data_IF_444803118394
#
_entry.id   IF_444803118394
#
_cell.length_a   1.000
_cell.length_b   1.000
_cell.length_c   1.000
_cell.angle_alpha   90.00
_cell.angle_beta   90.00
_cell.angle_gamma   90.00
#
_symmetry.space_group_name_H-M   'P 1'
#
loop_
_entity.id
_entity.type
_entity.pdbx_description
1 polymer ?
#
# COMPACT_ATOMS: atom_id res chain seq x y z
N UNK A 1 -19.84 -14.98 -17.39
CA UNK A 1 -18.18 -14.98 -17.78
C UNK A 1 -17.62 -14.84 -16.82
N UNK A 2 -17.45 -16.05 -16.00
CA UNK A 2 -17.82 -15.98 -14.24
C UNK A 2 -16.99 -15.99 -13.32
N UNK A 3 -15.71 -16.73 -13.67
CA UNK A 3 -14.85 -16.97 -12.33
C UNK A 3 -13.71 -16.84 -13.02
N UNK A 4 -13.23 -17.66 -13.97
CA UNK A 4 -12.24 -17.99 -14.60
C UNK A 4 -11.15 -16.99 -14.88
N UNK A 5 -11.68 -16.13 -15.72
CA UNK A 5 -11.23 -14.61 -16.86
C UNK A 5 -11.20 -13.96 -15.27
N UNK A 6 -11.86 -13.76 -14.39
CA UNK A 6 -11.28 -12.84 -13.02
C UNK A 6 -9.75 -13.36 -12.63
N UNK A 7 -9.96 -14.81 -12.17
CA UNK A 7 -8.82 -14.82 -11.72
C UNK A 7 -7.05 -15.16 -12.57
N UNK A 8 -7.79 -15.67 -14.01
CA UNK A 8 -6.51 -15.43 -14.74
C UNK A 8 -6.22 -13.21 -14.89
N UNK A 9 -7.07 -12.64 -14.79
CA UNK A 9 -6.60 -11.55 -14.97
C UNK A 9 -5.99 -10.78 -13.79
N UNK A 10 -6.36 -11.11 -12.53
CA UNK A 10 -5.85 -10.75 -11.58
C UNK A 10 -3.96 -11.12 -11.41
N UNK A 11 -4.04 -12.66 -11.88
CA UNK A 11 -2.52 -13.52 -12.28
C UNK A 11 -1.63 -12.89 -12.73
N UNK A 12 -2.33 -12.20 -14.17
CA UNK A 12 -1.35 -11.17 -15.39
C UNK A 12 -1.23 -10.16 -14.80
N UNK A 13 -2.20 -9.54 -13.44
CA UNK A 13 -1.85 -8.05 -12.81
C UNK A 13 0.04 -8.12 -12.03
N UNK A 14 -0.90 -9.06 -11.31
CA UNK A 14 0.16 -9.61 -10.59
C UNK A 14 1.71 -9.43 -11.11
N UNK A 15 1.77 -10.56 -12.22
CA UNK A 15 2.76 -10.54 -13.09
C UNK A 15 3.13 -9.13 -13.57
N UNK A 16 2.55 -8.32 -14.02
CA UNK A 16 3.05 -7.29 -14.66
C UNK A 16 3.71 -6.16 -13.28
N UNK A 17 3.07 -5.62 -12.31
CA UNK A 17 3.53 -4.96 -10.61
C UNK A 17 4.91 -5.94 -10.18
N UNK A 18 5.07 -7.09 -10.37
CA UNK A 18 5.96 -7.75 -10.06
C UNK A 18 7.27 -7.28 -10.99
N UNK A 19 7.01 -7.92 -12.03
CA UNK A 19 7.66 -7.31 -13.31
C UNK A 19 8.26 -5.54 -13.50
N UNK A 20 7.37 -4.89 -13.28
CA UNK A 20 7.62 -3.52 -13.01
C UNK A 20 8.58 -2.77 -11.75
N UNK A 21 7.87 -3.09 -10.99
CA UNK A 21 8.46 -3.01 -9.29
C UNK A 21 9.74 -3.89 -9.42
N UNK A 22 10.25 -5.11 -10.08
CA UNK A 22 11.55 -5.19 -9.97
C UNK A 22 12.77 -4.42 -10.95
N UNK A 23 11.80 -4.19 -11.80
CA UNK A 23 12.60 -3.74 -13.02
C UNK A 23 13.42 -2.20 -12.42
N UNK A 24 12.36 -1.21 -11.67
CA UNK A 24 12.25 0.19 -11.17
C UNK A 24 13.23 -0.38 -10.18
N UNK A 25 13.05 -1.10 -9.24
CA UNK A 25 14.12 -0.80 -8.03
C UNK A 25 15.44 -1.40 -8.74
N UNK A 26 15.68 -1.74 -9.52
CA UNK A 26 16.72 -2.78 -10.40
C UNK A 26 17.62 -1.12 -10.78
N UNK A 27 17.02 -0.21 -11.39
CA UNK A 27 17.05 1.39 -11.93
C UNK A 27 17.40 2.01 -10.75
N UNK A 28 16.89 1.35 -9.55
CA UNK A 28 17.67 2.57 -8.52
C UNK A 28 18.52 1.89 -7.17
N UNK A 29 18.67 0.51 -7.63
CA UNK A 29 20.19 -0.23 -7.09
C UNK A 29 18.96 -0.40 -5.87
N UNK A 30 18.29 -0.95 -5.76
CA UNK A 30 17.25 -1.71 -4.72
C UNK A 30 17.20 -2.29 -5.18
N UNK A 31 17.65 -3.43 -4.23
CA UNK A 31 17.69 -5.36 -4.42
C UNK A 31 17.35 -6.05 -3.66
N UNK A 32 16.53 -5.51 -2.71
CA UNK A 32 15.57 -6.41 -1.83
C UNK A 32 14.43 -6.73 -2.44
N UNK A 33 14.93 -8.50 -2.66
CA UNK A 33 13.13 -8.67 -3.48
C UNK A 33 11.95 -9.10 -2.82
N UNK A 34 12.75 -9.50 -1.33
CA UNK A 34 11.02 -9.65 -0.15
C UNK A 34 10.30 -8.36 -0.43
N UNK A 35 10.94 -6.76 -0.40
CA UNK A 35 10.54 -5.89 -0.50
C UNK A 35 9.82 -5.70 -1.94
N UNK A 36 10.46 -6.06 -3.05
CA UNK A 36 9.58 -5.49 -4.63
C UNK A 36 8.34 -6.39 -4.55
N UNK A 37 8.72 -7.83 -4.09
CA UNK A 37 7.54 -8.91 -4.48
C UNK A 37 6.55 -8.42 -3.07
N UNK A 38 6.81 -7.38 -1.68
CA UNK A 38 5.63 -7.13 -1.14
C UNK A 38 4.64 -5.84 -1.82
N UNK A 39 5.59 -5.35 -2.25
CA UNK A 39 4.90 -3.73 -2.77
C UNK A 39 4.49 -4.06 -4.31
N UNK A 40 4.87 -5.48 -4.94
CA UNK A 40 3.85 -5.85 -6.04
C UNK A 40 2.32 -6.51 -5.82
N UNK A 41 2.51 -7.33 -4.44
CA UNK A 41 1.33 -7.42 -3.82
C UNK A 41 0.25 -6.71 -3.59
N UNK A 42 0.75 -5.56 -2.52
CA UNK A 42 -0.13 -3.82 -1.86
C UNK A 42 -0.39 -3.63 -3.67
N UNK A 43 0.11 -3.63 -5.00
CA UNK A 43 -0.12 -2.72 -6.14
C UNK A 43 -1.25 -3.23 -6.89
N UNK A 44 -1.34 -4.66 -6.68
CA UNK A 44 -2.46 -5.54 -6.92
C UNK A 44 -3.30 -5.61 -5.93
N UNK A 45 -3.76 -5.66 -4.48
CA UNK A 45 -4.26 -5.60 -3.66
C UNK A 45 -5.48 -4.20 -4.32
N UNK A 46 -4.84 -3.04 -4.20
CA UNK A 46 -5.53 -2.07 -4.64
C UNK A 46 -5.32 -1.27 -5.67
N UNK A 47 -5.56 -2.19 -7.21
CA UNK A 47 -6.06 -1.87 -8.28
C UNK A 47 -7.62 -1.94 -8.35
N UNK A 48 -8.03 -2.67 -6.85
CA UNK A 48 -9.66 -2.60 -7.14
C UNK A 48 -9.99 -1.70 -5.89
N UNK A 49 -10.46 -0.73 -6.33
CA UNK A 49 -10.39 0.58 -5.48
C UNK A 49 -11.47 0.30 -3.91
N UNK A 50 -12.63 -0.89 -4.31
CA UNK A 50 -13.28 -1.35 -2.99
C UNK A 50 -12.13 -1.94 -2.30
N UNK A 51 -11.02 -2.29 -2.23
CA UNK A 51 -9.67 -2.89 -1.12
C UNK A 51 -9.29 -1.05 -0.65
N UNK A 52 -9.48 -0.01 -1.02
CA UNK A 52 -8.76 0.87 -0.53
C UNK A 52 -9.45 1.31 0.93
N UNK A 53 -10.77 0.99 0.87
CA UNK A 53 -11.93 1.04 2.33
C UNK A 53 -12.04 -0.31 2.69
N UNK A 54 -11.51 -1.37 2.94
CA UNK A 54 -12.06 -2.03 4.12
C UNK A 54 -12.96 -2.66 5.34
N UNK A 55 -12.03 -1.20 5.78
CA UNK A 55 -12.76 -1.94 7.25
C UNK A 55 -13.75 -0.83 7.42
N UNK A 56 -14.32 -1.48 8.91
CA UNK A 56 -15.58 -0.90 9.21
C UNK A 56 -15.43 -0.74 11.05
N UNK A 57 -15.94 0.72 11.50
CA UNK A 57 -15.48 1.23 12.46
C UNK A 57 -16.47 0.23 13.25
N UNK A 58 -16.61 0.78 14.92
CA UNK A 58 -17.17 0.12 15.47
C UNK A 58 -18.82 0.18 15.97
N UNK A 59 -19.47 1.37 14.60
CA UNK A 59 -20.88 1.36 14.44
C UNK A 59 -21.06 1.27 13.05
N UNK A 60 -20.43 -0.02 12.89
CA UNK A 60 -20.44 -0.31 11.31
C UNK A 60 -20.27 0.36 9.90
N UNK A 61 -20.07 1.47 10.18
CA UNK A 61 -19.81 2.77 8.95
C UNK A 61 -18.16 2.31 8.54
N UNK A 62 -17.95 2.70 6.94
CA UNK A 62 -17.25 2.25 6.43
C UNK A 62 -16.02 3.41 6.98
N UNK A 63 -14.78 2.72 7.00
CA UNK A 63 -13.52 3.87 7.38
C UNK A 63 -12.67 4.67 5.69
N UNK A 64 -13.36 5.24 5.37
CA UNK A 64 -12.97 6.20 4.22
C UNK A 64 -11.52 6.70 4.22
N UNK A 65 -11.14 7.44 5.50
CA UNK A 65 -10.11 8.23 5.31
C UNK A 65 -8.66 7.50 6.20
N UNK A 66 -8.07 8.10 5.62
CA UNK A 66 -6.74 7.77 6.87
C UNK A 66 -6.62 7.78 7.89
N UNK A 67 -7.55 9.19 8.07
CA UNK A 67 -7.63 10.05 9.83
C UNK A 67 -8.36 8.78 10.46
N UNK A 68 -9.70 8.82 10.16
CA UNK A 68 -10.31 7.28 10.45
C UNK A 68 -9.87 6.00 10.71
N UNK A 69 -9.05 5.62 9.68
CA UNK A 69 -7.89 4.26 10.14
C UNK A 69 -7.18 4.99 11.34
N UNK A 70 -6.38 5.48 11.05
CA UNK A 70 -5.20 6.01 12.35
C UNK A 70 -6.47 6.26 13.68
N UNK A 71 -7.34 6.66 13.64
CA UNK A 71 -8.28 7.17 14.91
C UNK A 71 -8.56 5.40 15.28
N UNK A 72 -8.90 4.76 14.81
CA UNK A 72 -9.43 3.43 14.86
C UNK A 72 -8.60 2.38 15.36
N UNK A 73 -7.46 2.89 14.84
CA UNK A 73 -5.80 1.63 15.46
C UNK A 73 -5.26 2.56 16.28
N UNK A 74 -5.28 3.82 16.63
CA UNK A 74 -4.75 4.81 18.15
C UNK A 74 -5.83 4.08 19.20
N UNK A 75 -7.34 4.14 19.15
CA UNK A 75 -8.11 3.61 19.94
C UNK A 75 -8.03 2.07 20.44
N UNK A 76 -8.00 1.27 19.86
CA UNK A 76 -7.33 0.12 20.22
C UNK A 76 -6.16 -0.30 21.04
N UNK A 77 -5.02 0.80 20.49
CA UNK A 77 -3.78 0.58 21.46
C UNK A 77 -4.16 1.11 22.87
N UNK A 78 -5.08 2.24 22.50
CA UNK A 78 -5.06 2.87 23.81
C UNK A 78 -6.14 2.26 25.17
N UNK A 79 -7.18 1.40 24.50
CA UNK A 79 -7.91 0.39 25.41
C UNK A 79 -7.39 -0.83 25.29
N UNK A 80 -6.17 -1.45 24.69
CA UNK A 80 -5.90 -2.23 24.90
C UNK A 80 -6.55 -3.44 24.41
N UNK A 81 -7.55 -3.43 23.39
CA UNK A 81 -7.56 -4.31 22.49
C UNK A 81 -6.84 -4.79 21.46
N UNK A 82 -7.69 -5.60 20.92
CA UNK A 82 -7.35 -6.61 19.76
C UNK A 82 -6.27 -6.58 18.65
N UNK A 83 -4.82 -6.76 18.99
CA UNK A 83 -3.30 -6.55 19.10
C UNK A 83 -3.66 -7.15 16.99
N UNK A 84 -4.10 -7.90 17.04
CA UNK A 84 -4.23 -8.38 15.54
C UNK A 84 -5.63 -7.60 14.61
N UNK A 85 -6.13 -6.85 15.10
CA UNK A 85 -6.91 -6.40 14.97
C UNK A 85 -6.01 -4.58 13.94
N UNK A 86 -5.56 -4.57 15.53
CA UNK A 86 -4.53 -3.39 15.37
C UNK A 86 -3.35 -3.00 14.14
N UNK A 87 -2.94 -4.53 13.99
CA UNK A 87 -1.71 -4.90 13.05
C UNK A 87 -2.57 -4.91 11.80
N UNK A 88 -3.82 -5.26 11.59
CA UNK A 88 -4.39 -5.52 10.23
C UNK A 88 -4.62 -4.10 10.09
N UNK A 89 -5.29 -3.04 10.59
CA UNK A 89 -5.41 -1.55 10.13
C UNK A 89 -4.51 -0.94 10.17
N UNK A 90 -3.17 -1.18 11.13
CA UNK A 90 -2.16 -0.48 10.58
C UNK A 90 -1.05 -0.71 9.34
N UNK A 91 -1.32 -2.06 8.98
CA UNK A 91 -0.55 -2.39 7.80
C UNK A 91 -1.24 -1.99 6.79
N UNK A 92 -3.05 -1.54 6.78
CA UNK A 92 -3.52 -1.32 5.99
C UNK A 92 -3.16 0.44 5.38
N UNK A 93 -2.81 1.03 6.70
CA UNK A 93 -2.64 2.38 6.71
C UNK A 93 -1.01 2.46 5.87
N UNK A 94 -0.22 1.87 6.34
CA UNK A 94 0.88 1.67 5.35
C UNK A 94 1.02 1.27 4.36
N UNK A 95 0.61 0.59 3.99
CA UNK A 95 0.31 -0.15 2.81
C UNK A 95 -0.36 1.33 1.56
N UNK A 96 -1.85 1.60 2.41
CA UNK A 96 -2.13 3.28 1.59
C UNK A 96 -1.64 4.00 1.21
N UNK A 97 -0.93 4.32 2.00
CA UNK A 97 0.19 5.52 2.34
C UNK A 97 1.04 5.26 1.10
N UNK A 98 1.51 4.09 0.84
CA UNK A 98 2.95 3.69 0.44
C UNK A 98 2.42 3.99 -1.08
N UNK A 99 0.66 3.38 -1.43
CA UNK A 99 0.58 3.12 -2.17
C UNK A 99 0.18 5.20 -3.22
N UNK A 100 -0.72 5.24 -2.44
CA UNK A 100 -1.00 6.94 -2.53
C UNK A 100 0.05 7.89 -2.56
N UNK A 101 1.07 7.74 -1.92
CA UNK A 101 2.21 8.76 -1.95
C UNK A 101 3.37 8.17 -3.10
N UNK A 102 3.07 7.43 -3.56
CA UNK A 102 3.93 6.89 -4.66
C UNK A 102 3.17 6.70 -5.72
N UNK A 103 1.81 5.76 -6.01
CA UNK A 103 1.46 6.50 -7.27
C UNK A 103 0.54 7.41 -7.77
N UNK A 104 0.33 8.14 -6.73
CA UNK A 104 -0.55 9.40 -7.30
C UNK A 104 -0.11 10.64 -6.08
N UNK A 105 1.56 10.44 -6.53
CA UNK A 105 2.01 11.63 -5.58
C UNK A 105 1.41 13.33 -6.26
N UNK A 106 1.09 13.36 -7.29
CA UNK A 106 0.21 14.87 -7.55
C UNK A 106 -0.95 14.63 -6.79
N UNK A 107 -1.46 13.95 -6.45
CA UNK A 107 -2.90 14.25 -6.18
C UNK A 107 -2.20 14.28 -4.63
N UNK A 108 -1.58 13.73 -3.82
CA UNK A 108 -1.35 14.25 -2.46
C UNK A 108 -0.36 15.49 -2.04
N UNK A 109 0.29 16.06 -3.03
CA UNK A 109 0.70 17.13 -3.15
C UNK A 109 -0.34 18.15 -3.17
N UNK A 110 -1.01 17.87 -4.38
CA UNK A 110 -2.16 18.85 -4.16
C UNK A 110 -3.19 19.05 -3.37
N UNK A 111 -2.55 18.38 -1.90
CA UNK A 111 -4.07 17.99 -1.12
C UNK A 111 -2.86 18.80 0.15
N UNK A 112 -1.36 19.33 0.01
CA UNK A 112 -0.35 19.02 0.75
C UNK A 112 -0.27 18.27 2.31
N UNK A 113 -0.29 16.65 1.57
CA UNK A 113 -0.43 15.83 2.85
C UNK A 113 1.10 15.20 2.56
N UNK A 114 1.53 15.85 1.84
CA UNK A 114 2.87 14.42 1.43
C UNK A 114 3.86 14.58 2.65
N UNK A 115 4.17 15.32 3.59
CA UNK A 115 5.13 15.13 4.82
C UNK A 115 4.01 14.24 6.10
N UNK A 116 2.76 14.45 6.21
CA UNK A 116 1.85 13.96 6.76
C UNK A 116 1.80 12.24 6.46
N UNK A 117 1.93 12.05 4.64
CA UNK A 117 1.33 10.17 4.64
C UNK A 117 2.89 9.97 4.74
N UNK A 118 3.94 10.28 4.54
CA UNK A 118 5.25 9.90 4.93
C UNK A 118 5.70 9.38 6.28
N UNK A 119 5.07 10.34 7.28
CA UNK A 119 5.22 10.13 7.98
C UNK A 119 4.20 9.07 8.93
N UNK A 120 3.26 9.03 8.79
CA UNK A 120 2.01 8.17 9.38
C UNK A 120 2.46 6.57 8.46
N UNK A 121 2.89 6.83 7.41
CA UNK A 121 3.32 5.41 6.30
C UNK A 121 4.19 4.77 7.26
N UNK A 122 5.39 5.57 7.65
CA UNK A 122 6.63 4.70 8.07
C UNK A 122 6.25 4.70 9.82
N UNK A 123 5.71 4.94 10.35
CA UNK A 123 5.32 4.97 11.85
C UNK A 123 4.06 3.27 11.72
N UNK A 124 3.38 3.27 10.60
CA UNK A 124 2.44 2.14 10.68
C UNK A 124 3.08 1.04 10.38
N UNK A 125 3.64 1.11 9.37
CA UNK A 125 4.96 -0.24 9.40
C UNK A 125 5.69 -0.50 10.49
N UNK A 126 6.37 0.87 11.21
CA UNK A 126 7.25 0.33 12.03
C UNK A 126 6.56 -0.15 13.46
N UNK A 127 5.11 0.44 13.36
CA UNK A 127 4.27 -0.25 14.56
C UNK A 127 3.50 -1.56 14.21
N UNK A 128 3.39 -2.54 12.80
CA UNK A 128 3.49 -3.65 12.33
C UNK A 128 4.60 -4.41 13.17
N UNK A 129 5.69 -4.24 12.43
CA UNK A 129 7.09 -4.61 13.17
C UNK A 129 7.04 -4.86 14.26
N UNK A 130 6.74 -4.26 14.87
CA UNK A 130 6.77 -4.18 16.35
C UNK A 130 5.25 -5.21 17.17
N UNK A 131 4.45 -5.14 16.31
CA UNK A 131 3.14 -6.15 17.21
C UNK A 131 3.53 -7.64 16.38
N UNK A 132 3.80 -7.30 15.18
CA UNK A 132 4.53 -8.83 14.56
C UNK A 132 5.54 -9.66 15.45
N UNK A 133 6.44 -8.62 15.89
CA UNK A 133 7.35 -9.34 17.01
C UNK A 133 7.00 -9.71 17.76
N UNK A 134 5.98 -9.07 18.65
CA UNK A 134 5.58 -9.53 19.87
C UNK A 134 4.64 -10.64 19.98
N UNK A 135 4.26 -10.68 18.86
CA UNK A 135 3.16 -11.97 18.54
C UNK A 135 4.23 -12.91 17.89
N UNK A 136 5.56 -12.93 17.78
CA UNK A 136 5.99 -13.96 16.89
C UNK A 136 6.02 -14.64 15.88
N UNK A 137 5.42 -13.25 14.75
CA UNK A 137 4.57 -13.50 13.79
C UNK A 137 5.77 -13.31 12.58
N UNK A 138 6.41 -14.02 11.82
CA UNK A 138 7.34 -14.05 10.49
C UNK A 138 6.85 -12.88 9.92
N UNK A 139 7.79 -12.13 9.50
CA UNK A 139 7.57 -10.54 8.54
C UNK A 139 8.22 -9.28 9.39
N UNK A 140 8.50 -9.42 10.59
CA UNK A 140 8.80 -8.25 11.39
C UNK A 140 9.73 -7.20 10.98
N UNK A 141 10.78 -8.11 10.18
CA UNK A 141 11.74 -7.12 9.72
C UNK A 141 11.45 -7.07 8.22
N UNK A 142 10.69 -7.24 7.19
CA UNK A 142 10.30 -6.70 6.44
C UNK A 142 9.41 -5.24 6.53
N UNK A 143 8.40 -5.78 7.58
CA UNK A 143 7.71 -3.90 8.05
C UNK A 143 8.81 -2.99 8.33
N UNK A 144 9.53 -3.45 9.77
CA UNK A 144 10.79 -2.51 10.13
C UNK A 144 11.84 -1.91 8.54
N UNK A 145 12.18 -2.89 7.64
CA UNK A 145 12.80 -2.11 6.40
C UNK A 145 11.88 -1.21 5.56
N UNK A 146 10.77 -1.41 5.71
CA UNK A 146 9.63 -0.77 4.91
C UNK A 146 9.36 0.64 5.55
N UNK A 147 9.60 0.65 6.80
CA UNK A 147 9.22 1.87 7.34
C UNK A 147 10.74 2.53 7.64
N UNK A 148 11.98 2.11 7.72
CA UNK A 148 13.50 2.85 7.46
C UNK A 148 13.55 3.52 6.61
N UNK A 149 12.96 3.24 5.50
CA UNK A 149 13.46 3.43 3.64
C UNK A 149 12.19 3.66 3.71
N UNK A 150 11.06 4.19 3.56
CA UNK A 150 9.49 3.90 3.60
C UNK A 150 9.40 5.52 2.20
N UNK A 151 10.40 6.88 2.70
CA UNK A 151 10.64 7.53 1.49
C UNK A 151 11.12 7.08 0.19
N UNK A 152 12.13 6.01 0.42
CA UNK A 152 12.73 5.65 -0.98
C UNK A 152 12.01 4.60 -1.56
N UNK A 153 11.35 4.07 -0.90
CA UNK A 153 9.92 2.89 -1.71
C UNK A 153 8.89 3.66 -2.06
N UNK A 154 8.57 4.65 -1.77
CA UNK A 154 7.64 5.93 -2.36
C UNK A 154 8.10 6.66 -3.81
N UNK A 155 9.38 7.24 -3.70
CA UNK A 155 10.41 7.12 -4.64
C UNK A 155 10.22 6.14 -5.85
N UNK A 156 10.90 5.54 -5.05
CA UNK A 156 11.15 4.09 -6.32
C UNK A 156 9.54 3.65 -6.94
N UNK A 157 8.95 3.43 -6.48
CA UNK A 157 6.98 3.77 -6.48
C UNK A 157 6.50 4.84 -7.95
N UNK A 158 7.28 6.23 -7.21
CA UNK A 158 6.76 7.02 -8.05
C UNK A 158 7.50 6.92 -9.42
N UNK A 159 8.42 6.74 -9.46
CA UNK A 159 9.91 6.04 -10.55
C UNK A 159 9.05 5.57 -11.46
N UNK A 160 8.54 4.07 -11.00
CA UNK A 160 7.70 2.99 -11.37
C UNK A 160 6.52 3.57 -11.99
N UNK A 161 6.08 4.18 -11.21
CA UNK A 161 4.62 5.04 -12.01
C UNK A 161 4.80 6.06 -13.27
N UNK A 162 6.04 6.57 -13.10
CA UNK A 162 6.70 7.72 -14.30
C UNK A 162 7.30 6.58 -15.69
N UNK A 163 7.77 5.73 -15.87
CA UNK A 163 7.77 4.66 -16.68
C UNK A 163 6.67 4.12 -17.21
N UNK A 164 5.78 3.40 -16.52
CA UNK A 164 5.10 2.45 -17.18
C UNK A 164 3.23 3.23 -17.39
N UNK A 165 2.98 4.52 -16.66
CA UNK A 165 1.68 5.02 -16.71
C UNK A 165 1.80 6.59 -17.00
N UNK A 166 2.96 6.67 -17.79
CA UNK A 166 2.79 8.39 -18.14
C UNK A 166 1.64 9.29 -18.47
N UNK A 167 1.81 10.04 -17.83
CA UNK A 167 0.18 11.12 -18.02
C UNK A 167 -1.12 10.55 -18.04
N UNK A 168 -1.44 8.92 -17.17
CA UNK A 168 -2.32 8.59 -17.30
C UNK A 168 -3.05 8.57 -16.06
N UNK A 169 -2.36 8.41 -14.42
CA UNK A 169 -2.23 8.71 -13.39
C UNK A 169 -2.95 10.11 -12.77
N UNK A 170 -4.34 10.90 -12.77
CA UNK A 170 -4.36 12.10 -12.04
C UNK A 170 -5.06 12.09 -10.62
N UNK A 171 -6.29 10.87 -10.89
CA UNK A 171 -6.92 10.57 -9.68
C UNK A 171 -6.87 9.21 -9.62
N UNK A 172 -6.77 8.85 -7.84
CA UNK A 172 -7.24 6.92 -7.34
C UNK A 172 -7.67 6.56 -8.06
N UNK A 173 -9.14 7.68 -8.54
CA UNK A 173 -10.14 6.76 -8.73
C UNK A 173 -10.24 5.95 -10.37
N UNK A 174 -9.13 6.35 -11.05
CA UNK A 174 -9.09 6.06 -12.61
C UNK A 174 -7.87 5.02 -12.56
N UNK A 175 -7.17 4.33 -10.97
CA UNK A 175 -6.25 3.18 -11.13
C UNK A 175 -6.69 1.97 -12.14
N UNK A 176 -7.74 1.80 -11.56
CA UNK A 176 -8.09 0.19 -12.38
C UNK A 176 -8.67 0.38 -13.76
N UNK A 177 -9.10 1.35 -14.32
CA UNK A 177 -9.45 1.37 -15.90
C UNK A 177 -7.83 1.77 -16.57
N UNK A 178 -6.42 2.12 -15.90
CA UNK A 178 -5.61 2.47 -16.16
C UNK A 178 -4.47 1.03 -16.62
N UNK A 179 -4.54 0.39 -15.40
CA UNK A 179 -4.27 -0.92 -14.97
C UNK A 179 -4.78 -2.12 -16.13
N UNK A 180 -5.85 -1.87 -16.37
CA UNK A 180 -6.90 -2.64 -17.56
C UNK A 180 -6.40 -2.59 -18.88
N UNK A 181 -5.51 -0.95 -19.25
CA UNK A 181 -4.94 -0.96 -20.35
C UNK A 181 -3.69 -1.11 -20.63
N UNK A 182 -3.27 -1.17 -19.59
CA UNK A 182 -1.41 -2.38 -20.15
C UNK A 182 -1.45 -3.83 -20.03
N UNK A 183 -2.97 -4.48 -19.32
CA UNK A 183 -3.16 -5.64 -18.85
C UNK A 183 -4.04 -6.70 -20.27
N UNK A 184 -4.16 -5.66 -20.89
CA UNK A 184 -5.20 -5.96 -22.31
C UNK A 184 -5.07 -5.40 -23.83
#
# INVERSE_FOLDING_TARGET
MSRRRRKENLEKLKEFFTWATRRSFWDLDIRERRVSDYIAEVLTNFARTENLYPFRGKRGERLETLVELLLEANEITLTGGSLVREREIRKHVGDYVLFMAGMFQEYVKRLSLMSYYLEEGSRAYWSVGEIDQALFKPGADLFKELSRRFELYVGALNYMRRLFFRDSLGDPGTFGTEVKRLIL
#
